data_IF_597830651678
#
_entry.id   IF_597830651678
#
_cell.length_a   1.000
_cell.length_b   1.000
_cell.length_c   1.000
_cell.angle_alpha   90.00
_cell.angle_beta   90.00
_cell.angle_gamma   90.00
#
_symmetry.space_group_name_H-M   'P 1'
#
loop_
_entity.id
_entity.type
_entity.pdbx_description
1 polymer ?
#
# COMPACT_ATOMS: atom_id res chain seq x y z
N UNK A 1 26.72 -14.65 4.13
CA UNK A 1 26.15 -13.45 4.60
C UNK A 1 26.57 -11.76 3.53
N UNK A 2 27.28 -12.52 2.15
CA UNK A 2 27.20 -11.92 1.27
C UNK A 2 25.61 -11.18 0.65
N UNK A 3 24.95 -12.52 0.06
CA UNK A 3 23.78 -11.81 -0.95
C UNK A 3 22.80 -11.77 0.05
N UNK A 4 22.75 -12.12 1.03
CA UNK A 4 21.58 -11.19 2.48
C UNK A 4 22.01 -9.76 2.58
N UNK A 5 22.63 -9.22 2.56
CA UNK A 5 23.34 -7.72 2.81
C UNK A 5 23.31 -7.12 1.87
N UNK A 6 23.44 -7.56 0.33
CA UNK A 6 23.50 -7.02 -0.96
C UNK A 6 21.88 -6.67 -1.03
N UNK A 7 20.91 -7.79 -1.11
CA UNK A 7 19.53 -7.64 -1.38
C UNK A 7 19.18 -6.50 0.44
N UNK A 8 19.46 -6.77 1.47
CA UNK A 8 19.33 -5.45 2.46
C UNK A 8 19.52 -4.10 1.56
N UNK A 9 20.51 -3.94 1.21
CA UNK A 9 21.13 -2.69 0.61
C UNK A 9 20.05 -1.97 -0.33
N UNK A 10 19.72 -3.05 -1.53
CA UNK A 10 19.33 -2.61 -2.13
C UNK A 10 17.52 -2.47 -2.12
N UNK A 11 17.28 -2.83 -0.95
CA UNK A 11 15.70 -2.47 -0.38
C UNK A 11 15.83 -1.18 0.42
N UNK A 12 16.68 -0.91 0.78
CA UNK A 12 16.83 0.32 1.49
C UNK A 12 17.37 1.57 0.64
N UNK A 13 17.84 1.43 -0.87
CA UNK A 13 18.16 2.49 -1.54
C UNK A 13 16.49 2.33 -2.30
N UNK A 14 16.15 1.32 -2.76
CA UNK A 14 14.75 1.25 -3.19
C UNK A 14 13.68 2.16 -2.13
N UNK A 15 14.21 2.10 -1.22
CA UNK A 15 12.77 2.72 -0.54
C UNK A 15 13.34 4.13 0.04
N UNK A 16 14.52 4.75 -0.03
CA UNK A 16 14.95 5.93 0.15
C UNK A 16 14.36 6.52 -1.11
N UNK A 17 14.51 6.15 -2.23
CA UNK A 17 14.11 6.86 -3.54
C UNK A 17 12.52 6.99 -3.85
N UNK A 18 11.82 5.98 -3.28
CA UNK A 18 10.27 5.92 -3.13
C UNK A 18 10.20 6.78 -2.18
N UNK A 19 10.43 7.06 -1.23
CA UNK A 19 10.37 7.84 -0.14
C UNK A 19 10.47 9.25 -0.96
N UNK A 20 11.47 9.87 -1.38
CA UNK A 20 11.58 11.14 -2.17
C UNK A 20 10.82 11.93 -3.02
N UNK A 21 10.45 10.12 -3.89
CA UNK A 21 9.36 10.67 -4.92
C UNK A 21 8.08 10.62 -4.23
N UNK A 22 7.54 10.13 -2.93
CA UNK A 22 6.20 10.22 -2.74
C UNK A 22 6.22 12.16 -2.27
N UNK A 23 7.29 12.41 -1.69
CA UNK A 23 7.35 13.52 -0.90
C UNK A 23 7.00 14.82 -1.70
N UNK A 24 8.09 14.64 -3.26
CA UNK A 24 7.67 15.48 -4.09
C UNK A 24 6.56 15.91 -4.56
N UNK A 25 5.71 14.26 -4.50
CA UNK A 25 4.30 14.33 -5.27
C UNK A 25 3.15 14.71 -4.09
N UNK A 26 3.66 14.72 -2.97
CA UNK A 26 2.88 15.31 -1.93
C UNK A 26 2.84 16.66 -1.80
N UNK A 27 4.55 17.54 -1.57
CA UNK A 27 4.30 18.90 -2.08
C UNK A 27 3.89 19.68 -3.07
N UNK A 28 4.04 18.83 -4.69
CA UNK A 28 3.45 19.18 -5.68
C UNK A 28 1.88 19.38 -5.59
N UNK A 29 0.93 17.95 -5.37
CA UNK A 29 -0.05 18.08 -4.77
C UNK A 29 -1.03 19.29 -4.11
N UNK A 30 -0.09 19.53 -2.90
CA UNK A 30 -0.59 20.46 -1.78
C UNK A 30 -0.03 21.71 -2.33
N UNK A 31 0.39 22.13 -3.40
CA UNK A 31 0.85 23.39 -4.15
C UNK A 31 -0.10 23.59 -5.28
N UNK A 32 -1.36 22.51 -5.32
CA UNK A 32 -2.33 23.10 -6.04
C UNK A 32 -2.32 22.17 -7.71
N UNK A 33 -1.64 21.07 -7.44
CA UNK A 33 -0.77 20.25 -8.73
C UNK A 33 -2.33 19.36 -9.38
N UNK A 34 -2.05 18.51 -10.15
CA UNK A 34 -2.64 17.93 -10.98
C UNK A 34 -3.31 16.90 -9.90
N UNK A 35 -4.74 15.95 -10.49
CA UNK A 35 -5.16 15.05 -9.55
C UNK A 35 -4.24 13.59 -10.41
N UNK A 36 -2.92 13.62 -11.38
CA UNK A 36 -2.00 12.52 -11.83
C UNK A 36 -1.36 12.91 -10.29
N UNK A 37 -0.78 13.48 -9.93
CA UNK A 37 -0.30 13.60 -8.58
C UNK A 37 -0.47 12.85 -7.52
N UNK A 38 -1.35 13.08 -7.30
CA UNK A 38 -2.21 12.24 -6.54
C UNK A 38 -2.40 10.69 -6.86
N UNK A 39 -2.73 10.00 -7.70
CA UNK A 39 -2.89 9.13 -8.51
C UNK A 39 -1.41 8.58 -8.26
N UNK A 40 -0.36 9.19 -8.79
CA UNK A 40 1.01 8.76 -8.89
C UNK A 40 1.74 8.29 -7.29
N UNK A 41 1.44 9.25 -6.36
CA UNK A 41 1.22 8.54 -5.01
C UNK A 41 0.92 7.16 -4.84
N UNK A 42 -0.12 7.21 -5.03
CA UNK A 42 -0.39 5.49 -4.58
C UNK A 42 0.02 4.18 -5.58
N UNK A 43 0.58 4.63 -6.84
CA UNK A 43 1.55 3.82 -7.34
C UNK A 43 3.06 3.60 -5.98
N UNK A 44 3.49 4.79 -6.00
CA UNK A 44 4.89 5.14 -4.86
C UNK A 44 4.26 4.17 -3.56
N UNK A 45 2.98 4.91 -3.03
CA UNK A 45 2.91 3.56 -1.61
C UNK A 45 3.09 2.61 -2.07
N UNK A 46 2.18 1.44 -3.21
CA UNK A 46 2.18 0.53 -3.21
C UNK A 46 3.47 0.05 -3.16
N UNK A 47 4.53 0.56 -4.10
CA UNK A 47 5.86 0.29 -4.12
C UNK A 47 6.59 -0.40 -2.65
N UNK A 48 6.22 0.73 -2.39
CA UNK A 48 6.83 1.26 -0.60
C UNK A 48 6.52 0.37 0.06
N UNK A 49 4.79 -0.33 -0.07
CA UNK A 49 4.67 -1.86 0.92
C UNK A 49 5.38 -2.92 0.49
N UNK A 50 5.51 -3.31 -0.93
CA UNK A 50 6.24 -4.08 -1.56
C UNK A 50 8.23 -4.53 -0.95
N UNK A 51 8.48 -3.10 -0.93
CA UNK A 51 9.88 -3.09 -0.04
C UNK A 51 9.38 -3.07 1.33
N UNK A 52 9.00 -2.44 2.08
CA UNK A 52 8.15 -3.16 3.72
C UNK A 52 8.33 -4.72 3.49
N UNK A 53 7.63 -5.24 3.06
CA UNK A 53 6.84 -6.33 3.01
C UNK A 53 8.34 -7.23 2.78
N UNK A 54 9.05 -7.09 1.60
CA UNK A 54 10.19 -7.83 1.31
C UNK A 54 11.32 -8.00 2.68
N UNK A 55 11.55 -6.99 3.10
CA UNK A 55 12.19 -6.75 4.57
C UNK A 55 11.84 -6.94 5.94
N UNK A 56 10.49 -7.54 6.07
CA UNK A 56 9.92 -8.34 6.82
C UNK A 56 9.12 -6.99 8.04
N UNK A 57 8.71 -5.48 7.49
CA UNK A 57 8.27 -4.54 8.28
C UNK A 57 6.60 -4.51 7.79
N UNK A 58 6.20 -5.89 8.01
CA UNK A 58 4.82 -5.93 7.72
C UNK A 58 3.65 -4.89 8.18
N UNK A 59 3.36 -4.34 9.31
CA UNK A 59 3.10 -2.95 9.74
C UNK A 59 3.13 -1.76 8.93
N UNK A 60 4.29 -1.29 8.48
CA UNK A 60 4.82 -0.29 7.43
C UNK A 60 4.39 -0.76 6.01
N UNK A 61 4.35 -2.32 5.74
CA UNK A 61 4.01 -2.35 4.04
C UNK A 61 2.20 -2.64 4.43
N UNK A 62 1.48 -2.72 5.48
CA UNK A 62 0.09 -2.72 5.49
C UNK A 62 -0.47 -1.17 4.84
N UNK A 63 0.49 -0.46 5.86
CA UNK A 63 -0.33 1.51 6.11
C UNK A 63 -0.10 2.05 4.83
N UNK A 64 0.90 1.28 4.19
CA UNK A 64 1.20 1.98 2.50
C UNK A 64 0.27 1.46 1.51
N UNK A 65 0.14 -0.32 1.67
CA UNK A 65 -1.04 -0.59 0.63
C UNK A 65 -2.46 -0.11 1.14
N UNK A 66 -3.23 -0.05 2.31
CA UNK A 66 -4.04 1.08 2.41
C UNK A 66 -4.30 2.53 2.24
N UNK A 67 -3.16 3.07 2.30
CA UNK A 67 -3.31 4.46 1.31
C UNK A 67 -3.53 4.21 -0.11
N UNK A 68 -2.25 3.06 -0.33
CA UNK A 68 -2.34 2.98 -2.22
C UNK A 68 -4.13 2.90 -2.65
N UNK A 69 -4.82 1.49 -1.76
CA UNK A 69 -6.02 1.48 -1.94
C UNK A 69 -7.08 2.40 -1.99
N UNK A 70 -6.87 3.60 -0.47
CA UNK A 70 -7.70 4.57 -0.59
C UNK A 70 -7.57 5.45 -1.88
N UNK A 71 -6.28 5.83 -2.38
CA UNK A 71 -6.35 6.89 -3.37
C UNK A 71 -6.91 5.86 -4.74
N UNK A 72 -6.29 5.22 -4.56
CA UNK A 72 -7.18 4.46 -6.22
C UNK A 72 -8.57 4.10 -6.01
N UNK A 73 -9.34 4.06 -4.90
CA UNK A 73 -10.85 4.02 -4.52
C UNK A 73 -11.08 5.78 -5.07
N UNK A 74 -10.27 6.63 -4.44
CA UNK A 74 -10.88 7.67 -5.07
C UNK A 74 -10.71 7.93 -6.39
N UNK A 75 -10.27 7.50 -7.24
CA UNK A 75 -10.25 7.38 -8.65
C UNK A 75 -10.73 6.36 -9.33
N UNK A 76 -11.93 5.77 -8.50
CA UNK A 76 -12.64 4.82 -9.14
C UNK A 76 -11.69 3.86 -9.81
N UNK A 77 -10.84 3.40 -9.79
CA UNK A 77 -9.74 2.01 -10.42
C UNK A 77 -9.81 1.37 -9.89
N UNK A 78 -10.89 0.85 -10.33
CA UNK A 78 -11.16 -1.01 -9.74
C UNK A 78 -10.22 -1.83 -10.11
N UNK A 79 -9.57 -1.30 -11.32
CA UNK A 79 -8.38 -2.80 -11.65
C UNK A 79 -7.25 -2.23 -11.23
N UNK A 80 -6.56 -1.29 -10.53
CA UNK A 80 -5.47 -1.14 -9.45
C UNK A 80 -5.94 -1.16 -8.20
N UNK A 81 -7.20 -1.36 -7.74
CA UNK A 81 -7.35 -2.13 -6.43
C UNK A 81 -7.83 -3.46 -6.39
N UNK A 82 -7.79 -4.26 -7.41
CA UNK A 82 -7.94 -5.51 -7.10
C UNK A 82 -6.81 -6.27 -7.63
N UNK A 83 -5.68 -5.71 -8.56
CA UNK A 83 -4.47 -5.74 -9.09
C UNK A 83 -3.36 -5.77 -8.15
N UNK A 84 -3.32 -4.87 -7.26
CA UNK A 84 -2.35 -4.45 -6.77
C UNK A 84 -2.22 -4.32 -5.63
N UNK A 85 -3.64 -3.77 -5.23
CA UNK A 85 -3.51 -3.53 -3.45
C UNK A 85 -3.95 -4.54 -2.67
N UNK A 86 -5.22 -4.75 -3.00
CA UNK A 86 -6.23 -5.71 -2.06
C UNK A 86 -5.70 -6.97 -2.56
N UNK A 87 -5.04 -7.83 -3.48
CA UNK A 87 -4.32 -8.90 -2.87
C UNK A 87 -3.31 -8.74 -1.48
N UNK A 88 -2.74 -8.14 -1.85
CA UNK A 88 -1.27 -7.77 -0.85
C UNK A 88 -1.95 -7.16 0.59
N UNK A 89 -3.02 -7.21 0.63
CA UNK A 89 -3.50 -6.74 2.23
C UNK A 89 -3.98 -7.95 2.53
N UNK A 90 -4.72 -9.16 1.67
CA UNK A 90 -5.61 -10.48 1.90
C UNK A 90 -4.43 -11.21 2.42
N UNK A 91 -3.26 -11.37 1.49
CA UNK A 91 -2.21 -11.74 1.58
C UNK A 91 -0.97 -11.34 3.38
N UNK A 92 -1.32 -10.51 3.72
CA UNK A 92 -0.69 -9.71 4.82
C UNK A 92 -1.65 -10.34 5.83
N UNK A 93 -3.16 -9.89 5.48
CA UNK A 93 -4.33 -10.87 6.47
C UNK A 93 -3.80 -11.98 7.01
N UNK A 94 -3.75 -12.98 5.94
CA UNK A 94 -3.52 -14.17 6.11
C UNK A 94 -2.34 -14.82 6.45
N UNK A 95 -1.62 -13.90 6.68
CA UNK A 95 -0.26 -13.80 7.63
C UNK A 95 -0.13 -13.43 8.66
N UNK A 96 -0.53 -12.51 8.76
CA UNK A 96 -0.16 -11.89 10.34
C UNK A 96 -1.72 -11.98 10.88
N UNK A 97 -3.20 -12.38 10.79
CA UNK A 97 -4.29 -12.12 11.27
C UNK A 97 -4.53 -10.80 11.80
N UNK A 98 -3.95 -9.81 11.35
CA UNK A 98 -4.12 -8.38 11.79
C UNK A 98 -5.80 -8.13 11.42
N UNK A 99 -6.34 -7.88 12.24
CA UNK A 99 -8.03 -7.12 12.00
C UNK A 99 -7.52 -5.71 11.47
N UNK A 100 -6.67 -5.12 11.75
CA UNK A 100 -6.73 -3.72 11.30
C UNK A 100 -7.01 -3.53 9.87
N UNK A 101 -6.37 -4.56 9.22
CA UNK A 101 -6.65 -4.75 7.70
C UNK A 101 -7.76 -4.54 7.22
N UNK A 102 -8.67 -5.57 7.69
CA UNK A 102 -10.42 -5.47 7.72
C UNK A 102 -10.57 -4.23 7.76
N UNK A 103 -10.25 -3.47 8.97
CA UNK A 103 -10.94 -2.36 9.51
C UNK A 103 -10.63 -1.04 8.40
N UNK A 104 -9.02 -1.27 8.31
CA UNK A 104 -8.83 -0.36 6.75
C UNK A 104 -9.45 -0.83 5.24
N UNK A 105 -9.81 -2.13 5.30
CA UNK A 105 -10.66 -1.90 3.86
C UNK A 105 -12.36 -1.73 4.06
N UNK A 106 -12.66 -2.26 4.93
CA UNK A 106 -14.11 -2.02 5.13
C UNK A 106 -13.81 -0.38 5.17
N UNK A 107 -13.42 0.59 5.78
CA UNK A 107 -13.14 2.30 6.20
C UNK A 107 -13.52 2.28 4.72
N UNK A 108 -11.94 2.45 3.31
CA UNK A 108 -12.16 2.91 2.28
C UNK A 108 -13.19 2.23 0.94
N UNK A 109 -14.32 1.12 1.85
CA UNK A 109 -14.76 1.13 0.87
C UNK A 109 -16.86 1.44 1.43
N UNK A 110 -16.59 1.60 2.86
CA UNK A 110 -18.13 2.42 3.36
C UNK A 110 -18.48 0.81 3.56
N UNK A 111 -17.99 -0.03 4.02
CA UNK A 111 -18.85 -1.53 4.56
C UNK A 111 -18.06 -1.61 5.73
N UNK A 112 -19.15 -2.65 5.93
CA UNK A 112 -18.98 -3.65 7.38
C UNK A 112 -17.57 -4.07 7.57
N UNK A 113 -17.29 -4.49 8.37
CA UNK A 113 -15.79 -5.47 8.86
C UNK A 113 -15.89 -6.92 8.41
N UNK A 114 -17.50 -7.22 9.16
CA UNK A 114 -17.85 -8.77 8.86
C UNK A 114 -18.22 -9.11 7.16
N UNK A 115 -18.47 -8.18 6.68
CA UNK A 115 -18.36 -7.90 4.92
C UNK A 115 -17.38 -8.35 4.77
N UNK A 116 -16.06 -7.35 4.96
CA UNK A 116 -15.21 -7.77 4.38
C UNK A 116 -14.68 -9.04 4.55
N UNK A 117 -14.46 -9.78 5.89
CA UNK A 117 -14.12 -11.09 6.77
C UNK A 117 -15.08 -12.03 5.80
N UNK A 118 -16.17 -12.12 5.57
CA UNK A 118 -16.63 -12.95 4.84
C UNK A 118 -16.12 -13.19 3.60
N UNK A 119 -15.89 -11.64 2.48
CA UNK A 119 -15.73 -11.93 1.22
C UNK A 119 -13.94 -12.48 1.42
N UNK A 120 -13.58 -12.68 1.96
CA UNK A 120 -11.73 -12.99 2.40
C UNK A 120 -11.52 -14.60 2.81
N UNK A 121 -12.55 -14.85 3.42
CA UNK A 121 -12.80 -16.11 3.83
C UNK A 121 -13.74 -17.30 3.16
N UNK A 122 -14.40 -17.04 2.21
CA UNK A 122 -15.64 -17.72 1.92
C UNK A 122 -14.59 -17.88 0.26
#
# INVERSE_FOLDING_TARGET
>A
MGIVAEELREWEQARSYYQQSLEIKIEYGAAGGTQSARYEQAITLNNLGMVAEGVGELSQAKSYYLQALQIWAEFNDSYSVQTFSLPRLVALYQQTQDEEILVGIASVFGVGVEEVRGLLEG
#
